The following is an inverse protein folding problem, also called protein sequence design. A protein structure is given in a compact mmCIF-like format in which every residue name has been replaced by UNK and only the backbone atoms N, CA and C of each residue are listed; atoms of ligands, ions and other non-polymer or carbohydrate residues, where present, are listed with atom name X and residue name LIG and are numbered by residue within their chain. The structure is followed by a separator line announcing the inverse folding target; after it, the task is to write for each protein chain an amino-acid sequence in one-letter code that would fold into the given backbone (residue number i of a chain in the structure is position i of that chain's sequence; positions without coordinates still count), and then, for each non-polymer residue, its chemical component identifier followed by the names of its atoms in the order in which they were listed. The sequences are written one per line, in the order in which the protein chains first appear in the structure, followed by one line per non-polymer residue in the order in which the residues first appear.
data_IF_743970355913
#
_entry.id   IF_743970355913
#
_cell.length_a   1.000
_cell.length_b   1.000
_cell.length_c   1.000
_cell.angle_alpha   90.00
_cell.angle_beta   90.00
_cell.angle_gamma   90.00
#
_symmetry.space_group_name_H-M   'P 1'
#
loop_
_entity.id
_entity.type
_entity.pdbx_description
1 polymer ?
#
# COMPACT_ATOMS: atom_id res chain seq x y z
N UNK A 1 6.28 28.54 -49.82
CA UNK A 1 6.47 29.70 -50.13
C UNK A 1 8.24 29.82 -49.11
N UNK A 2 9.38 29.69 -49.60
CA UNK A 2 10.06 30.68 -50.18
C UNK A 2 10.52 31.14 -49.11
N UNK A 3 11.41 31.66 -48.90
CA UNK A 3 12.98 31.94 -49.44
C UNK A 3 14.38 32.08 -48.66
N UNK A 4 15.71 31.31 -48.51
CA UNK A 4 16.31 32.06 -49.49
C UNK A 4 16.97 33.65 -48.70
N UNK A 5 18.06 33.45 -48.54
CA UNK A 5 19.36 33.52 -49.19
C UNK A 5 20.62 34.43 -48.24
N UNK A 6 21.13 34.30 -48.24
CA UNK A 6 23.13 33.99 -48.91
C UNK A 6 24.38 34.59 -48.06
N UNK A 7 25.28 33.72 -47.90
CA UNK A 7 26.66 33.37 -48.97
C UNK A 7 27.32 34.97 -48.76
N UNK A 8 28.44 34.71 -48.32
CA UNK A 8 30.04 35.67 -48.56
C UNK A 8 30.04 36.33 -47.32
N UNK A 9 31.39 35.97 -46.94
CA UNK A 9 32.54 36.13 -47.69
C UNK A 9 33.90 35.61 -46.90
N UNK A 10 34.47 35.09 -47.86
CA UNK A 10 36.08 34.26 -48.32
C UNK A 10 37.59 35.76 -47.48
N UNK A 11 38.23 35.66 -47.13
CA UNK A 11 39.23 36.12 -47.87
C UNK A 11 39.76 37.18 -46.55
N UNK A 12 41.69 36.39 -46.12
CA UNK A 12 42.44 37.46 -45.46
C UNK A 12 43.03 36.52 -44.46
N UNK A 13 43.67 36.09 -44.39
CA UNK A 13 44.68 35.59 -43.23
C UNK A 13 45.84 34.19 -43.92
N UNK A 14 46.54 34.28 -44.85
CA UNK A 14 47.73 33.90 -45.00
C UNK A 14 48.81 34.96 -44.92
N UNK A 15 48.66 36.08 -44.10
CA UNK A 15 50.04 36.59 -44.00
C UNK A 15 50.92 36.98 -42.59
N UNK A 16 50.20 36.29 -41.70
CA UNK A 16 50.98 36.28 -40.41
C UNK A 16 51.53 35.35 -39.67
N UNK A 17 51.82 33.96 -40.36
CA UNK A 17 52.61 32.95 -40.28
C UNK A 17 53.67 32.57 -39.83
N UNK A 18 54.63 33.50 -40.78
CA UNK A 18 55.98 33.46 -41.29
C UNK A 18 56.57 33.98 -40.16
N UNK A 19 56.19 35.18 -39.84
CA UNK A 19 56.84 36.13 -38.63
C UNK A 19 57.25 35.40 -37.45
N UNK A 20 56.92 34.19 -36.74
CA UNK A 20 56.77 33.96 -35.17
C UNK A 20 57.76 33.01 -35.11
N UNK A 21 57.97 32.15 -36.47
CA UNK A 21 58.52 30.92 -36.19
C UNK A 21 60.21 31.26 -35.92
N UNK A 22 60.46 32.41 -37.05
CA UNK A 22 61.93 32.63 -36.58
C UNK A 22 62.07 33.45 -35.45
N UNK A 23 61.33 34.16 -34.89
CA UNK A 23 61.76 34.74 -33.17
C UNK A 23 61.56 33.31 -32.43
N UNK A 24 61.24 31.91 -32.64
CA UNK A 24 60.77 30.98 -31.21
C UNK A 24 62.26 30.50 -31.27
N UNK A 25 63.17 30.11 -32.61
CA UNK A 25 64.31 29.67 -32.89
C UNK A 25 65.44 30.47 -32.58
N UNK A 26 65.57 31.79 -32.44
CA UNK A 26 66.36 32.28 -31.95
C UNK A 26 66.49 33.03 -30.22
N UNK A 27 65.56 32.28 -29.77
CA UNK A 27 64.92 32.41 -28.04
C UNK A 27 65.82 31.23 -27.40
N UNK A 28 65.49 30.10 -28.55
CA UNK A 28 66.29 28.70 -28.59
C UNK A 28 67.69 28.11 -28.50
N UNK A 29 68.63 28.75 -29.36
CA UNK A 29 69.83 28.58 -29.33
C UNK A 29 70.31 29.63 -27.85
N UNK A 30 69.67 30.84 -27.84
CA UNK A 30 70.46 31.45 -26.77
C UNK A 30 70.30 30.75 -25.62
N UNK A 31 69.57 29.76 -25.20
CA UNK A 31 69.07 29.43 -23.99
C UNK A 31 69.95 27.96 -23.29
N UNK A 32 70.44 27.60 -24.41
CA UNK A 32 71.50 26.44 -24.51
C UNK A 32 72.71 26.38 -24.10
N UNK A 33 73.18 27.73 -24.65
CA UNK A 33 75.22 28.34 -24.09
C UNK A 33 74.97 28.87 -22.60
N UNK A 34 73.56 29.58 -22.34
CA UNK A 34 73.93 30.22 -20.99
C UNK A 34 73.62 28.47 -19.95
N UNK A 35 73.01 27.56 -20.14
CA UNK A 35 73.27 26.44 -19.27
C UNK A 35 74.33 25.70 -18.89
N UNK A 36 75.61 25.52 -20.04
CA UNK A 36 76.93 25.30 -19.36
C UNK A 36 77.66 25.54 -18.69
N UNK A 37 77.47 27.22 -17.83
CA UNK A 37 78.37 27.83 -17.39
C UNK A 37 78.15 28.18 -16.31
N UNK A 38 76.66 27.85 -15.36
CA UNK A 38 76.84 28.05 -14.14
C UNK A 38 75.92 26.49 -13.49
N UNK A 39 76.84 25.70 -12.72
CA UNK A 39 75.94 24.61 -12.09
C UNK A 39 75.21 25.51 -11.00
N UNK A 40 74.16 25.58 -11.15
CA UNK A 40 72.36 26.02 -10.34
C UNK A 40 72.17 24.81 -9.50
N UNK A 41 73.15 24.88 -8.43
CA UNK A 41 72.61 24.55 -7.22
C UNK A 41 71.08 24.90 -6.95
N UNK A 42 69.61 23.78 -7.69
CA UNK A 42 68.35 24.17 -7.07
C UNK A 42 68.43 24.35 -5.42
N UNK A 43 67.93 25.54 -4.96
CA UNK A 43 67.67 25.07 -3.57
C UNK A 43 66.92 24.44 -2.97
N UNK A 44 67.28 23.93 -2.19
CA UNK A 44 66.25 22.64 -1.59
C UNK A 44 65.40 23.55 -0.46
N UNK A 45 64.12 23.49 -0.92
CA UNK A 45 63.20 24.19 -0.52
C UNK A 45 63.34 23.37 1.10
N UNK A 46 63.09 24.01 1.96
CA UNK A 46 63.45 23.35 3.35
C UNK A 46 61.85 22.48 3.48
N UNK A 47 61.86 20.90 3.49
CA UNK A 47 60.84 20.41 3.98
C UNK A 47 60.29 20.78 5.45
N UNK A 48 58.98 21.66 4.92
CA UNK A 48 58.26 22.26 6.54
C UNK A 48 57.70 20.74 7.08
N UNK A 49 58.07 20.49 8.45
CA UNK A 49 58.25 19.18 9.03
C UNK A 49 56.37 19.41 8.50
N UNK A 50 55.79 18.51 8.08
CA UNK A 50 54.16 18.54 8.19
C UNK A 50 54.11 17.97 9.58
N UNK A 51 53.26 18.89 10.09
CA UNK A 51 53.12 18.38 11.16
C UNK A 51 51.40 17.48 11.40
N UNK A 52 51.98 16.15 11.65
CA UNK A 52 50.71 15.38 11.92
C UNK A 52 49.29 15.91 12.27
N UNK A 53 48.61 16.33 11.68
CA UNK A 53 47.74 16.38 11.96
C UNK A 53 46.68 15.65 13.05
N UNK A 54 46.26 16.23 14.36
CA UNK A 54 45.44 15.65 15.20
C UNK A 54 44.11 15.29 15.01
N UNK A 55 43.72 14.11 15.37
CA UNK A 55 42.69 13.43 14.59
C UNK A 55 41.67 12.74 15.95
N UNK A 56 40.48 13.05 16.17
CA UNK A 56 39.62 12.08 17.12
C UNK A 56 39.17 11.10 16.13
N UNK A 57 39.06 9.91 16.99
CA UNK A 57 38.82 8.79 16.14
C UNK A 57 37.77 7.84 16.86
N UNK A 58 37.10 7.00 16.45
CA UNK A 58 35.39 6.49 17.18
C UNK A 58 35.81 5.17 16.33
N UNK A 59 35.86 3.83 17.37
CA UNK A 59 35.41 2.82 16.72
C UNK A 59 34.07 2.70 15.62
N UNK A 60 34.14 1.65 14.87
CA UNK A 60 32.97 1.22 14.36
C UNK A 60 32.14 0.06 15.01
N UNK A 61 31.26 0.37 15.32
CA UNK A 61 30.17 -0.51 16.45
C UNK A 61 28.87 -1.10 16.25
N UNK A 62 28.73 -1.91 16.54
CA UNK A 62 27.71 -2.88 15.87
C UNK A 62 26.36 -2.00 16.82
N UNK A 63 25.39 -2.05 15.96
CA UNK A 63 24.28 -1.25 16.51
C UNK A 63 23.23 -1.83 15.75
N UNK A 64 22.01 -1.99 16.96
CA UNK A 64 20.31 -2.00 16.07
C UNK A 64 20.13 -1.28 15.33
N UNK A 65 19.82 -1.44 14.26
CA UNK A 65 18.96 -0.77 13.12
C UNK A 65 17.62 -0.80 12.77
N UNK A 66 16.60 -0.04 13.46
CA UNK A 66 14.97 -0.01 13.26
C UNK A 66 14.90 1.35 12.57
N UNK A 67 14.97 1.85 11.26
CA UNK A 67 14.20 2.92 10.94
C UNK A 67 13.02 2.23 10.36
N UNK A 68 11.64 2.89 10.72
CA UNK A 68 10.42 2.51 10.30
C UNK A 68 10.30 3.13 8.40
N UNK A 69 9.86 2.40 8.00
CA UNK A 69 10.11 2.60 6.93
C UNK A 69 8.42 3.70 6.91
N UNK A 70 8.06 4.20 5.68
CA UNK A 70 6.70 5.03 5.85
C UNK A 70 5.89 5.07 4.78
N UNK A 71 4.74 5.03 4.70
CA UNK A 71 3.53 4.69 3.37
C UNK A 71 2.88 5.73 3.31
N UNK A 72 2.03 6.37 2.92
CA UNK A 72 0.73 6.85 2.38
C UNK A 72 0.05 5.59 2.17
N UNK A 73 -1.05 5.25 3.44
CA UNK A 73 -1.77 4.35 3.48
C UNK A 73 -3.77 5.16 3.35
N UNK A 74 -4.70 4.17 3.04
CA UNK A 74 -6.19 4.28 2.48
C UNK A 74 -6.67 3.40 3.55
N UNK A 75 -7.39 3.59 4.16
CA UNK A 75 -8.48 3.03 4.87
C UNK A 75 -9.36 2.29 4.51
N UNK A 76 -10.17 1.19 4.30
CA UNK A 76 -11.18 0.53 3.28
C UNK A 76 -11.73 -0.75 4.19
N UNK A 77 -13.28 -0.34 3.97
CA UNK A 77 -14.40 -0.90 4.55
C UNK A 77 -13.90 -2.42 3.90
N UNK A 78 -13.87 -3.47 5.02
CA UNK A 78 -14.01 -5.22 4.42
C UNK A 78 -15.17 -5.26 3.62
N UNK A 79 -16.25 -5.22 3.53
CA UNK A 79 -17.40 -4.79 2.64
C UNK A 79 -17.94 -3.98 3.09
N UNK A 80 -18.69 -3.23 2.04
CA UNK A 80 -19.87 -2.21 1.90
C UNK A 80 -21.18 -2.60 1.22
N UNK A 81 -22.29 -2.23 1.57
CA UNK A 81 -23.94 -2.68 1.11
C UNK A 81 -24.49 -1.80 1.14
N UNK A 82 -24.97 -1.47 -0.29
CA UNK A 82 -26.15 -0.27 -0.40
C UNK A 82 -27.47 -1.45 -0.08
N UNK A 83 -27.91 -0.81 0.65
CA UNK A 83 -29.68 -1.58 1.11
C UNK A 83 -30.68 -1.32 0.04
N UNK A 84 -30.82 -1.92 -0.55
CA UNK A 84 -31.79 -1.85 -1.67
C UNK A 84 -32.87 -2.19 -1.41
N UNK A 85 -34.53 -1.98 -0.82
CA UNK A 85 -35.71 -2.58 -1.13
C UNK A 85 -36.16 -3.57 -2.23
N UNK A 86 -36.64 -4.99 -2.09
CA UNK A 86 -36.71 -5.90 -3.10
C UNK A 86 -38.17 -5.77 -3.73
N UNK A 87 -39.28 -4.69 -3.10
CA UNK A 87 -40.59 -5.00 -3.23
C UNK A 87 -40.82 -3.62 -3.22
N UNK A 88 -41.75 -3.15 -3.66
CA UNK A 88 -42.20 -1.92 -3.38
C UNK A 88 -43.33 -2.10 -1.77
N UNK A 89 -43.36 -0.77 -1.73
CA UNK A 89 -44.57 -0.13 -0.82
C UNK A 89 -44.35 1.12 0.39
N UNK A 90 -45.16 1.22 0.99
CA UNK A 90 -44.64 2.43 2.24
C UNK A 90 -44.00 1.95 3.96
N UNK A 91 -43.06 2.51 4.10
CA UNK A 91 -42.44 2.26 5.23
C UNK A 91 -42.96 2.12 6.37
N UNK A 92 -43.98 1.14 7.15
CA UNK A 92 -44.16 1.08 8.27
C UNK A 92 -43.38 1.55 9.89
N UNK A 93 -42.60 1.14 9.61
CA UNK A 93 -41.46 1.05 10.70
C UNK A 93 -39.94 1.15 10.43
N UNK A 94 -39.49 1.46 11.21
CA UNK A 94 -38.00 1.80 11.19
C UNK A 94 -37.29 0.66 12.32
N UNK A 95 -36.86 -0.15 12.27
CA UNK A 95 -35.65 -0.97 13.52
C UNK A 95 -34.71 -0.23 14.29
N UNK A 96 -34.05 0.57 13.47
CA UNK A 96 -32.62 0.66 13.70
C UNK A 96 -32.85 2.31 14.66
N UNK A 97 -31.32 3.30 14.99
CA UNK A 97 -31.32 4.29 14.20
C UNK A 97 -29.78 4.49 13.62
N UNK A 98 -29.72 5.35 13.23
CA UNK A 98 -28.81 5.78 12.14
C UNK A 98 -27.03 6.01 13.23
N UNK A 99 -26.04 5.51 12.76
CA UNK A 99 -24.91 4.70 13.24
C UNK A 99 -24.75 3.61 13.89
N UNK A 100 -26.09 3.09 14.24
CA UNK A 100 -25.89 1.60 15.29
C UNK A 100 -24.99 0.38 14.50
N UNK A 101 -24.49 -0.64 15.28
CA UNK A 101 -24.54 -2.00 14.94
C UNK A 101 -25.26 -2.18 14.32
N UNK A 102 -25.48 -3.37 13.35
CA UNK A 102 -26.40 -4.01 13.52
C UNK A 102 -25.42 -5.55 12.59
N UNK A 103 -26.28 -6.54 13.11
CA UNK A 103 -26.00 -8.10 12.27
C UNK A 103 -26.65 -8.41 11.72
N UNK A 104 -25.98 -9.30 10.70
CA UNK A 104 -26.28 -9.95 9.66
C UNK A 104 -27.87 -10.67 10.25
N UNK A 105 -28.90 -10.49 8.64
CA UNK A 105 -30.26 -11.13 9.35
C UNK A 105 -31.33 -10.29 10.13
N UNK A 106 -30.73 -8.71 11.03
CA UNK A 106 -31.57 -7.95 12.00
C UNK A 106 -32.51 -7.28 11.01
N UNK A 107 -33.87 -7.30 11.28
CA UNK A 107 -34.51 -6.81 10.68
C UNK A 107 -34.15 -4.87 10.92
N UNK A 108 -34.59 -3.90 9.83
CA UNK A 108 -34.30 -2.80 9.85
C UNK A 108 -35.32 -2.46 9.34
N UNK A 109 -36.22 -2.31 8.07
CA UNK A 109 -37.35 -1.63 8.00
C UNK A 109 -38.78 -3.22 7.64
N UNK A 110 -39.67 -2.29 8.04
CA UNK A 110 -41.04 -3.45 8.17
C UNK A 110 -41.93 -1.84 6.88
N UNK A 111 -41.63 -3.07 5.95
CA UNK A 111 -42.58 -2.37 4.55
C UNK A 111 -44.41 -2.75 5.00
N UNK A 112 -45.38 -1.76 4.70
CA UNK A 112 -47.19 -1.88 4.62
C UNK A 112 -46.58 -3.36 3.85
N UNK A 113 -47.32 -4.34 4.66
CA UNK A 113 -47.44 -5.77 4.43
C UNK A 113 -48.92 -6.61 3.94
N UNK A 114 -49.95 -5.56 4.28
CA UNK A 114 -51.23 -5.96 3.79
C UNK A 114 -51.50 -6.34 2.69
N UNK A 115 -50.72 -5.51 1.35
CA UNK A 115 -50.85 -6.30 0.16
C UNK A 115 -50.55 -7.73 -0.35
N UNK A 116 -49.61 -7.72 0.30
CA UNK A 116 -48.81 -8.90 0.20
C UNK A 116 -49.61 -10.22 0.66
N UNK A 117 -49.90 -9.76 2.15
CA UNK A 117 -50.92 -11.10 2.37
C UNK A 117 -52.21 -11.54 1.59
N UNK A 118 -52.42 -10.10 1.48
CA UNK A 118 -53.89 -10.38 0.30
C UNK A 118 -54.01 -11.41 -0.97
N UNK A 119 -52.38 -10.86 -1.52
CA UNK A 119 -51.99 -11.79 -2.56
C UNK A 119 -51.74 -13.27 -1.92
N UNK A 120 -50.70 -13.54 -0.77
CA UNK A 120 -50.74 -14.60 -0.45
C UNK A 120 -51.84 -15.37 -0.11
N UNK A 121 -52.95 -14.93 0.42
CA UNK A 121 -53.75 -15.71 0.39
C UNK A 121 -54.96 -16.32 -0.58
N UNK A 122 -54.74 -14.90 -1.68
CA UNK A 122 -55.50 -15.54 -2.85
C UNK A 122 -54.49 -16.83 -3.57
N UNK A 123 -53.71 -16.80 -3.31
CA UNK A 123 -52.59 -18.00 -4.23
C UNK A 123 -52.92 -18.97 -3.47
N UNK A 124 -53.25 -19.02 -2.13
CA UNK A 124 -53.39 -20.40 -1.15
C UNK A 124 -54.85 -21.09 -1.66
N UNK A 125 -55.62 -19.74 -1.91
CA UNK A 125 -57.07 -20.02 -2.12
C UNK A 125 -57.31 -20.86 -3.53
N UNK A 126 -56.33 -20.07 -4.54
CA UNK A 126 -56.16 -20.66 -5.81
C UNK A 126 -55.17 -22.25 -6.13
N UNK A 127 -54.61 -22.62 -5.09
CA UNK A 127 -53.96 -23.95 -4.61
C UNK A 127 -55.23 -25.06 -4.49
N UNK A 128 -55.67 -24.49 -3.47
CA UNK A 128 -56.72 -25.44 -2.67
C UNK A 128 -57.55 -26.02 -3.79
N UNK A 129 -58.07 -25.17 -5.03
CA UNK A 129 -59.24 -24.97 -5.82
C UNK A 129 -58.63 -25.84 -7.01
N UNK A 130 -57.28 -25.81 -7.17
CA UNK A 130 -56.28 -26.56 -8.49
C UNK A 130 -56.41 -28.47 -7.81
N UNK A 131 -56.02 -28.22 -6.13
CA UNK A 131 -55.82 -29.65 -5.87
C UNK A 131 -56.68 -30.30 -5.64
N UNK A 132 -58.04 -29.62 -5.25
CA UNK A 132 -59.61 -30.14 -5.02
C UNK A 132 -59.86 -30.24 -6.79
N UNK A 133 -59.64 -29.90 -7.54
CA UNK A 133 -59.64 -30.77 -9.22
C UNK A 133 -59.12 -31.51 -9.50
N UNK A 134 -57.45 -31.38 -9.39
CA UNK A 134 -56.15 -33.04 -9.48
C UNK A 134 -57.10 -34.31 -8.69
N UNK A 135 -57.62 -33.83 -7.64
CA UNK A 135 -58.22 -34.77 -6.69
C UNK A 135 -59.67 -35.75 -7.79
N UNK A 136 -60.58 -34.35 -8.01
CA UNK A 136 -61.41 -35.12 -8.56
C UNK A 136 -61.24 -35.85 -10.22
N UNK A 137 -60.03 -35.25 -10.99
CA UNK A 137 -59.49 -35.96 -12.21
C UNK A 137 -58.70 -37.31 -11.70
N UNK A 138 -58.24 -37.61 -10.87
CA UNK A 138 -57.49 -38.49 -10.78
C UNK A 138 -58.34 -39.60 -10.35
N UNK A 139 -59.13 -39.59 -9.13
CA UNK A 139 -60.66 -39.98 -8.75
C UNK A 139 -61.16 -40.37 -10.40
N UNK A 140 -61.68 -39.77 -11.24
CA UNK A 140 -62.14 -39.85 -12.24
C UNK A 140 -61.18 -41.13 -13.62
N UNK A 141 -60.06 -40.45 -13.42
CA UNK A 141 -58.90 -41.57 -14.00
C UNK A 141 -58.91 -43.14 -13.26
N UNK A 142 -58.90 -42.79 -12.13
CA UNK A 142 -59.13 -44.65 -11.26
C UNK A 142 -59.98 -45.20 -11.79
N UNK A 143 -61.56 -44.62 -11.85
CA UNK A 143 -62.75 -45.66 -12.18
C UNK A 143 -62.50 -45.68 -13.63
N UNK A 144 -62.02 -44.82 -14.85
CA UNK A 144 -61.80 -45.30 -16.15
C UNK A 144 -61.00 -46.50 -16.11
N UNK A 145 -60.14 -46.27 -15.32
CA UNK A 145 -58.44 -47.52 -15.24
C UNK A 145 -59.13 -48.86 -15.18
N UNK A 146 -60.40 -48.71 -13.73
CA UNK A 146 -60.82 -49.95 -13.52
C UNK A 146 -62.27 -50.16 -13.97
N UNK A 147 -62.67 -49.56 -15.03
CA UNK A 147 -63.54 -50.09 -15.94
C UNK A 147 -63.97 -50.99 -16.91
N UNK A 148 -65.07 -51.67 -17.39
CA UNK A 148 -64.95 -52.70 -18.10
C UNK A 148 -64.46 -52.50 -19.52
N UNK A 149 -63.41 -53.16 -20.17
CA UNK A 149 -62.87 -52.23 -21.42
C UNK A 149 -64.28 -52.95 -22.60
N UNK A 150 -65.42 -53.54 -22.20
CA UNK A 150 -66.33 -53.04 -23.28
C UNK A 150 -67.27 -52.16 -23.34
N UNK A 151 -67.44 -51.36 -22.28
CA UNK A 151 -67.78 -50.08 -22.35
C UNK A 151 -67.36 -48.68 -22.26
N UNK A 152 -66.11 -48.49 -22.62
CA UNK A 152 -65.18 -47.56 -23.01
C UNK A 152 -64.31 -47.58 -23.63
N UNK A 153 -64.44 -46.68 -24.36
CA UNK A 153 -63.43 -46.50 -25.80
C UNK A 153 -62.15 -46.31 -25.03
N UNK A 154 -60.73 -46.41 -25.78
CA UNK A 154 -59.75 -45.89 -25.89
C UNK A 154 -59.37 -44.66 -25.70
N UNK A 155 -60.02 -43.59 -26.43
CA UNK A 155 -59.97 -42.25 -26.54
C UNK A 155 -60.38 -41.50 -24.99
N UNK A 156 -61.45 -42.31 -25.05
CA UNK A 156 -62.66 -42.01 -23.34
C UNK A 156 -61.22 -42.35 -22.19
N UNK A 157 -60.15 -43.19 -22.20
CA UNK A 157 -59.52 -43.47 -20.80
C UNK A 157 -57.79 -42.65 -21.20
N UNK A 158 -57.81 -42.55 -23.09
CA UNK A 158 -56.70 -41.29 -22.96
C UNK A 158 -56.89 -39.48 -22.57
N UNK A 159 -58.28 -39.23 -23.07
CA UNK A 159 -58.69 -37.85 -22.51
C UNK A 159 -59.04 -38.21 -20.79
N UNK A 160 -58.71 -39.16 -20.12
CA UNK A 160 -59.43 -39.06 -18.48
C UNK A 160 -57.41 -39.52 -18.21
N UNK A 161 -56.59 -39.84 -19.00
CA UNK A 161 -55.70 -39.68 -18.40
C UNK A 161 -54.83 -38.12 -18.14
N UNK A 162 -54.70 -38.23 -19.63
CA UNK A 162 -54.46 -36.57 -19.82
C UNK A 162 -55.40 -35.19 -19.17
N UNK A 163 -56.37 -35.30 -18.75
CA UNK A 163 -57.08 -34.61 -17.46
C UNK A 163 -56.83 -34.54 -16.95
N UNK A 164 -56.49 -35.71 -15.86
CA UNK A 164 -55.57 -36.11 -14.54
C UNK A 164 -53.81 -35.53 -14.72
N UNK A 165 -53.24 -35.33 -15.83
CA UNK A 165 -52.30 -34.76 -15.85
C UNK A 165 -52.16 -33.22 -15.97
N UNK A 166 -52.70 -32.79 -16.85
CA UNK A 166 -53.15 -31.33 -16.71
C UNK A 166 -53.77 -31.10 -15.60
N UNK A 167 -54.68 -31.57 -14.80
CA UNK A 167 -54.85 -31.11 -13.39
C UNK A 167 -53.55 -31.29 -12.28
N UNK A 168 -53.23 -32.22 -12.26
CA UNK A 168 -51.66 -32.45 -11.90
C UNK A 168 -50.49 -30.82 -12.12
N UNK A 169 -50.90 -31.18 -13.64
CA UNK A 169 -49.46 -29.68 -14.14
C UNK A 169 -50.37 -28.27 -12.85
N UNK A 170 -51.07 -28.10 -13.30
CA UNK A 170 -52.09 -27.06 -12.23
C UNK A 170 -52.28 -26.96 -11.00
N UNK A 171 -51.64 -27.60 -10.37
CA UNK A 171 -51.38 -27.93 -8.50
C UNK A 171 -49.88 -27.46 -9.18
N UNK A 172 -48.98 -27.33 -10.02
CA UNK A 172 -47.62 -27.21 -9.84
C UNK A 172 -47.53 -26.08 -9.87
N UNK A 173 -48.41 -25.23 -11.28
CA UNK A 173 -48.44 -24.02 -11.42
C UNK A 173 -49.08 -23.39 -9.79
N UNK A 174 -50.14 -23.51 -9.55
CA UNK A 174 -50.73 -22.87 -8.34
C UNK A 174 -49.56 -22.92 -7.20
N UNK A 175 -49.08 -23.98 -7.24
CA UNK A 175 -48.09 -24.07 -6.02
C UNK A 175 -46.81 -22.89 -6.21
N UNK A 176 -46.69 -22.85 -7.36
CA UNK A 176 -45.24 -22.06 -8.09
C UNK A 176 -45.81 -20.31 -7.80
N UNK A 177 -46.99 -19.95 -8.34
CA UNK A 177 -47.08 -18.79 -7.65
C UNK A 177 -47.43 -18.55 -6.21
N UNK A 178 -47.60 -19.28 -5.48
CA UNK A 178 -47.64 -19.07 -3.91
C UNK A 178 -46.30 -19.50 -3.32
N UNK A 179 -45.10 -19.87 -3.69
CA UNK A 179 -43.74 -19.65 -3.59
C UNK A 179 -43.26 -18.10 -4.12
N UNK A 180 -43.93 -17.97 -5.12
CA UNK A 180 -43.28 -16.21 -5.44
C UNK A 180 -44.25 -15.60 -4.02
N UNK A 181 -45.47 -15.66 -4.07
CA UNK A 181 -45.80 -14.60 -3.12
C UNK A 181 -45.50 -14.55 -1.66
N UNK A 182 -45.43 -15.78 -1.24
CA UNK A 182 -44.71 -15.42 -0.03
C UNK A 182 -43.21 -15.06 0.02
N UNK A 183 -42.06 -15.53 -1.11
CA UNK A 183 -41.13 -14.45 -1.34
C UNK A 183 -41.32 -13.14 -1.14
N UNK A 184 -42.19 -12.34 -1.53
CA UNK A 184 -42.48 -11.21 -1.99
C UNK A 184 -42.94 -10.34 -0.55
N UNK A 185 -43.89 -11.37 0.24
CA UNK A 185 -44.55 -10.82 1.45
C UNK A 185 -42.75 -10.88 2.57
N UNK A 186 -42.04 -11.88 2.35
CA UNK A 186 -40.85 -11.78 3.08
C UNK A 186 -39.79 -10.97 2.94
N UNK A 187 -40.09 -10.42 1.88
CA UNK A 187 -39.39 -9.59 1.21
C UNK A 187 -39.75 -7.72 1.70
N UNK A 188 -41.41 -7.47 2.11
CA UNK A 188 -41.42 -6.58 2.73
C UNK A 188 -40.88 -6.69 4.00
N UNK A 189 -40.09 -7.37 4.70
CA UNK A 189 -39.17 -7.27 5.76
C UNK A 189 -37.72 -6.58 5.36
N UNK A 190 -37.32 -5.85 5.37
CA UNK A 190 -36.14 -5.20 5.08
C UNK A 190 -35.11 -5.92 5.64
N UNK A 191 -33.63 -6.76 5.57
CA UNK A 191 -33.09 -6.84 6.77
C UNK A 191 -31.79 -6.73 6.33
N UNK A 192 -30.75 -6.58 7.42
CA UNK A 192 -29.25 -6.86 6.74
C UNK A 192 -28.89 -7.78 6.20
N UNK A 193 -28.11 -7.45 4.94
CA UNK A 193 -27.41 -8.50 4.36
C UNK A 193 -25.95 -9.02 4.93
N UNK A 194 -25.39 -7.88 5.51
CA UNK A 194 -23.96 -8.10 6.18
C UNK A 194 -23.90 -7.70 7.61
N UNK A 195 -23.14 -7.93 8.15
CA UNK A 195 -23.41 -7.37 10.11
C UNK A 195 -21.89 -6.16 9.59
N UNK A 196 -22.42 -4.74 10.59
CA UNK A 196 -21.53 -3.76 9.93
C UNK A 196 -22.26 -2.39 10.88
N UNK A 197 -21.86 -1.65 10.60
CA UNK A 197 -22.70 0.19 11.30
C UNK A 197 -23.55 0.38 9.89
N UNK A 198 -24.54 0.78 9.73
CA UNK A 198 -25.56 1.42 9.53
C UNK A 198 -25.78 2.82 9.19
N UNK A 199 -25.03 3.32 8.21
CA UNK A 199 -25.14 4.86 7.71
C UNK A 199 -26.51 5.78 7.76
N UNK A 200 -26.58 6.66 7.25
CA UNK A 200 -27.27 7.71 7.42
C UNK A 200 -28.85 6.74 6.54
N UNK A 201 -29.80 7.31 6.70
CA UNK A 201 -30.85 6.77 5.80
C UNK A 201 -31.50 7.75 4.57
N UNK A 202 -31.72 7.41 3.98
CA UNK A 202 -32.78 7.97 2.70
C UNK A 202 -34.01 8.03 2.39
N UNK A 203 -34.30 7.21 3.62
CA UNK A 203 -35.77 7.02 3.55
C UNK A 203 -36.28 6.77 5.31
N UNK A 204 -37.99 7.63 5.01
CA UNK A 204 -38.35 7.85 6.36
C UNK A 204 -39.39 6.66 6.65
N UNK A 205 -40.19 6.34 8.11
CA UNK A 205 -41.47 6.12 8.09
C UNK A 205 -42.61 7.04 7.29
N UNK A 206 -43.02 6.14 6.60
CA UNK A 206 -44.34 6.81 5.74
C UNK A 206 -43.82 7.26 4.04
N UNK A 207 -42.66 7.42 3.75
CA UNK A 207 -42.33 7.37 2.23
C UNK A 207 -42.41 6.10 2.00
N UNK A 208 -42.53 6.19 0.35
CA UNK A 208 -43.29 4.76 -0.81
C UNK A 208 -41.84 4.77 -1.03
N UNK A 209 -41.09 3.19 -1.06
CA UNK A 209 -39.84 3.15 -1.42
C UNK A 209 -39.52 1.86 -2.60
N UNK A 210 -38.97 1.54 -3.60
CA UNK A 210 -39.28 0.66 -4.44
C UNK A 210 -37.65 0.59 -5.01
N UNK A 211 -37.71 -0.61 -5.55
CA UNK A 211 -36.72 -1.15 -5.85
C UNK A 211 -35.59 -0.17 -7.02
N UNK A 212 -36.36 0.79 -7.68
CA UNK A 212 -36.11 1.73 -8.90
C UNK A 212 -35.92 3.13 -8.39
N UNK A 213 -35.95 2.95 -6.98
CA UNK A 213 -35.66 4.47 -6.10
C UNK A 213 -34.64 5.01 -5.39
N UNK A 214 -33.45 3.64 -5.67
CA UNK A 214 -32.36 4.15 -4.80
C UNK A 214 -32.54 3.17 -3.55
N UNK A 215 -31.08 3.37 -2.81
CA UNK A 215 -30.76 2.77 -1.80
C UNK A 215 -31.47 3.28 -0.10
N UNK A 216 -32.10 2.65 0.68
CA UNK A 216 -32.47 3.29 1.74
C UNK A 216 -31.66 3.48 2.78
N UNK A 217 -30.29 3.24 2.99
CA UNK A 217 -29.36 3.25 3.54
C UNK A 217 -28.20 2.59 3.20
N UNK A 218 -26.78 2.51 3.80
CA UNK A 218 -25.51 1.88 3.62
C UNK A 218 -25.12 1.38 4.75
N UNK A 219 -24.75 -0.14 4.73
CA UNK A 219 -24.09 -0.77 5.42
C UNK A 219 -22.39 -0.91 5.52
N UNK A 220 -21.89 -0.77 6.27
CA UNK A 220 -20.45 -0.73 6.04
C UNK A 220 -19.61 -1.66 7.16
N UNK A 221 -18.84 -2.72 6.98
CA UNK A 221 -18.40 -3.44 7.50
C UNK A 221 -16.74 -2.57 8.23
N UNK A 222 -16.79 -2.47 9.55
CA UNK A 222 -15.41 -1.05 10.15
C UNK A 222 -14.83 -2.03 10.54
N UNK A 223 -15.02 -3.14 11.47
CA UNK A 223 -14.43 -3.83 12.17
C UNK A 223 -14.35 -5.13 11.23
N UNK A 224 -13.01 -6.17 11.00
CA UNK A 224 -11.92 -5.55 10.98
C UNK A 224 -12.15 -4.78 10.14
N UNK A 225 -10.94 -3.99 10.11
CA UNK A 225 -10.81 -2.70 8.86
C UNK A 225 -9.79 -3.05 7.58
N UNK A 226 -9.77 -2.59 6.39
CA UNK A 226 -8.72 -2.68 5.70
C UNK A 226 -7.70 -1.52 5.32
N UNK A 227 -6.68 -1.54 5.28
CA UNK A 227 -5.67 -0.54 4.67
C UNK A 227 -4.86 -0.78 3.89
N UNK A 228 -5.16 -0.32 2.45
CA UNK A 228 -4.19 -0.16 1.52
C UNK A 228 -3.06 0.42 1.23
N UNK A 229 -1.97 0.02 0.43
CA UNK A 229 -1.02 1.04 0.16
C UNK A 229 -0.16 0.60 -1.03
N UNK A 230 0.71 1.53 -1.54
CA UNK A 230 0.89 1.10 -3.07
C UNK A 230 2.64 0.89 -2.59
N UNK A 231 2.85 0.16 -2.92
CA UNK A 231 4.53 -0.70 -2.93
C UNK A 231 4.88 -0.50 -4.22
N UNK A 232 6.22 0.12 -4.44
CA UNK A 232 6.86 -0.04 -5.84
C UNK A 232 6.96 -1.49 -6.33
N UNK A 233 7.63 -1.67 -7.17
CA UNK A 233 8.43 -2.94 -7.85
C UNK A 233 9.53 -3.42 -7.36
N UNK A 234 10.17 -2.64 -7.80
CA UNK A 234 11.68 -2.39 -6.60
C UNK A 234 11.29 -2.99 -4.72
N UNK A 235 10.53 -2.31 -4.49
CA UNK A 235 10.11 -2.96 -2.84
C UNK A 235 9.55 -4.41 -2.35
N UNK A 236 8.41 -4.08 -3.53
CA UNK A 236 7.69 -5.54 -3.82
C UNK A 236 8.39 -6.82 -4.11
N UNK A 237 9.31 -6.83 -4.75
CA UNK A 237 10.32 -7.76 -5.20
C UNK A 237 11.58 -8.75 -4.12
N UNK A 238 11.73 -7.50 -2.97
CA UNK A 238 12.49 -7.78 -1.78
C UNK A 238 11.38 -8.07 -1.09
N UNK A 239 10.40 -7.22 -0.88
CA UNK A 239 9.20 -7.67 -0.22
C UNK A 239 8.59 -9.43 -0.61
N UNK A 240 8.59 -10.01 -1.59
CA UNK A 240 8.70 -11.65 -1.75
C UNK A 240 10.01 -12.35 -1.54
N UNK A 241 11.05 -11.94 -1.74
CA UNK A 241 12.47 -12.61 -1.07
C UNK A 241 12.61 -12.68 0.43
N UNK A 242 12.25 -11.57 0.98
CA UNK A 242 11.99 -11.62 2.35
C UNK A 242 10.66 -12.68 2.79
N UNK A 243 9.47 -12.78 2.35
CA UNK A 243 8.47 -13.84 2.82
C UNK A 243 8.88 -15.20 2.02
N UNK A 244 9.96 -15.53 1.28
CA UNK A 244 10.09 -16.65 0.77
C UNK A 244 11.33 -17.19 2.00
N UNK A 245 12.06 -16.06 2.22
CA UNK A 245 13.33 -16.48 3.26
C UNK A 245 12.85 -16.38 4.69
N UNK A 246 11.39 -16.41 5.22
CA UNK A 246 10.91 -16.09 6.09
C UNK A 246 11.15 -14.86 6.98
N UNK A 247 12.18 -14.42 6.60
CA UNK A 247 12.09 -13.00 7.28
C UNK A 247 11.13 -11.55 7.12
N UNK A 248 9.97 -11.60 6.35
CA UNK A 248 9.29 -11.22 6.52
C UNK A 248 8.28 -11.19 7.47
N UNK A 249 7.93 -11.97 8.13
CA UNK A 249 7.32 -12.16 9.24
C UNK A 249 7.68 -11.69 10.84
N UNK A 250 9.26 -10.96 10.57
CA UNK A 250 9.62 -10.46 11.84
C UNK A 250 8.98 -8.65 11.32
N UNK A 251 8.49 -8.51 10.63
CA UNK A 251 7.77 -7.30 10.24
C UNK A 251 6.89 -6.67 11.08
N UNK A 252 6.51 -5.61 11.71
CA UNK A 252 5.64 -5.05 12.63
C UNK A 252 4.92 -3.86 11.35
N UNK A 253 3.39 -4.13 11.30
CA UNK A 253 2.59 -3.53 10.74
C UNK A 253 1.72 -2.50 11.94
N UNK A 254 2.13 -0.81 12.06
CA UNK A 254 1.88 -0.25 12.44
C UNK A 254 0.92 1.39 12.31
N UNK A 255 -0.18 1.68 12.54
CA UNK A 255 -0.53 3.39 11.96
C UNK A 255 -0.41 4.67 12.82
N UNK A 256 -0.11 5.37 12.26
CA UNK A 256 -0.17 6.44 12.75
C UNK A 256 -1.20 7.27 12.17
N UNK A 257 -2.09 7.82 13.08
CA UNK A 257 -3.21 8.71 12.52
C UNK A 257 -3.38 9.43 12.45
N UNK A 258 -3.63 10.22 11.54
CA UNK A 258 -4.13 11.50 11.13
C UNK A 258 -3.74 13.19 12.23
N UNK A 259 -4.16 12.65 13.69
CA UNK A 259 -3.61 13.26 14.76
C UNK A 259 -2.42 13.33 14.95
N UNK A 260 -1.48 12.35 14.31
CA UNK A 260 -0.06 12.02 15.29
C UNK A 260 0.23 11.22 16.27
N UNK A 261 -0.99 10.50 16.20
CA UNK A 261 -0.86 9.47 17.85
C UNK A 261 -1.05 7.98 16.87
N UNK A 262 -0.49 7.22 17.69
CA UNK A 262 -0.07 5.64 17.09
C UNK A 262 -1.23 4.92 17.73
N UNK A 263 -1.63 3.82 16.51
CA UNK A 263 -2.77 2.89 16.72
C UNK A 263 -2.34 2.25 17.67
N UNK A 264 -3.33 1.68 18.64
CA UNK A 264 -2.51 0.47 19.41
C UNK A 264 -2.43 -0.91 19.27
N UNK A 265 -3.11 -1.13 17.74
CA UNK A 265 -3.32 -2.50 17.29
C UNK A 265 -2.42 -2.75 15.91
N UNK A 266 -2.08 -4.16 15.82
CA UNK A 266 -1.08 -4.47 14.56
C UNK A 266 -2.16 -4.76 13.62
N UNK A 267 -1.12 -4.36 12.67
CA UNK A 267 -1.65 -5.07 11.23
C UNK A 267 -1.42 -6.32 11.00
N UNK A 268 -2.40 -7.11 9.65
CA UNK A 268 -1.95 -8.83 9.57
C UNK A 268 -2.02 -8.25 8.17
N UNK A 269 -0.95 -9.10 7.88
CA UNK A 269 -0.68 -9.42 5.95
C UNK A 269 -2.16 -10.30 5.57
N UNK A 270 -3.07 -9.29 4.55
CA UNK A 270 -4.22 -10.02 4.10
C UNK A 270 -3.97 -10.39 2.85
N UNK A 271 -3.57 -9.31 2.10
CA UNK A 271 -3.86 -9.70 -0.16
C UNK A 271 -2.94 -9.11 -0.28
N UNK A 272 -2.45 -9.28 -0.97
CA UNK A 272 -1.11 -8.44 -2.12
C UNK A 272 -1.50 -8.21 -3.89
N UNK A 273 -1.94 -7.67 -4.88
CA UNK A 273 -2.44 -7.60 -6.01
C UNK A 273 -1.90 -8.25 -6.90
N UNK A 274 -2.62 -9.02 -7.91
CA UNK A 274 -1.98 -9.50 -8.93
C UNK A 274 -1.63 -8.73 -10.42
N UNK A 275 -1.79 -7.27 -10.31
CA UNK A 275 -1.92 -6.38 -11.23
C UNK A 275 -1.12 -5.51 -11.08
N UNK A 276 0.51 -4.84 -11.17
CA UNK A 276 0.75 -3.33 -11.08
C UNK A 276 -0.14 -2.13 -11.77
N UNK A 277 -0.16 -1.11 -11.09
CA UNK A 277 -0.70 -0.01 -11.88
C UNK A 277 0.70 0.42 -12.99
N UNK A 278 0.38 0.50 -13.92
CA UNK A 278 0.52 0.87 -15.52
C UNK A 278 1.34 2.07 -15.05
N UNK A 279 0.51 3.36 -14.56
CA UNK A 279 0.66 4.46 -14.47
C UNK A 279 1.64 4.84 -13.38
N UNK A 280 1.48 4.39 -12.49
CA UNK A 280 2.47 4.46 -11.35
C UNK A 280 3.56 3.87 -11.03
N UNK A 281 3.85 2.10 -11.71
CA UNK A 281 4.41 1.27 -11.27
C UNK A 281 4.71 0.31 -10.05
N UNK A 282 3.29 0.90 -9.36
CA UNK A 282 2.93 0.26 -7.98
C UNK A 282 2.17 -1.25 -8.28
N UNK A 283 2.16 -1.49 -6.81
CA UNK A 283 0.92 -2.72 -6.37
C UNK A 283 0.48 -2.18 -5.61
N UNK A 284 -0.76 -3.01 -5.32
CA UNK A 284 -1.41 -2.50 -4.08
C UNK A 284 -1.38 -3.51 -3.20
N UNK A 285 -0.68 -3.30 -1.81
CA UNK A 285 -0.86 -4.17 -0.86
C UNK A 285 -1.73 -3.95 -0.15
N UNK A 286 -2.66 -4.90 0.69
CA UNK A 286 -3.60 -4.64 1.52
C UNK A 286 -3.44 -5.55 3.12
N UNK A 287 -3.37 -4.87 4.44
CA UNK A 287 -3.88 -5.47 5.63
C UNK A 287 -4.83 -4.99 5.89
N UNK A 288 -5.03 -6.12 7.43
CA UNK A 288 -5.93 -5.80 7.89
C UNK A 288 -5.95 -5.67 9.25
N UNK A 289 -6.15 -4.92 9.83
CA UNK A 289 -6.38 -4.36 11.10
C UNK A 289 -8.03 -4.35 12.02
N UNK A 290 -7.86 -5.19 13.44
CA UNK A 290 -9.11 -5.05 14.05
C UNK A 290 -9.27 -3.49 14.32
N UNK A 291 -10.53 -2.81 14.25
CA UNK A 291 -11.42 -1.71 14.84
C UNK A 291 -12.45 -1.59 16.14
N UNK A 292 -11.51 -1.87 16.87
CA UNK A 292 -12.62 -2.72 17.69
C UNK A 292 -13.38 -1.19 18.62
N UNK A 293 -12.46 -0.08 18.93
CA UNK A 293 -13.14 1.31 18.67
C UNK A 293 -13.15 2.24 18.04
N UNK A 294 -13.41 1.91 16.80
CA UNK A 294 -13.66 2.81 15.53
C UNK A 294 -13.02 4.10 15.15
N UNK A 295 -12.23 3.94 15.59
CA UNK A 295 -10.85 4.92 15.21
C UNK A 295 -10.29 5.44 13.40
N UNK A 296 -10.63 4.26 13.20
CA UNK A 296 -10.54 3.86 11.87
C UNK A 296 -11.27 4.20 10.89
N UNK A 297 -11.78 5.21 10.35
CA UNK A 297 -12.83 5.44 9.22
C UNK A 297 -12.58 5.12 7.93
N UNK A 298 -13.75 4.01 7.66
CA UNK A 298 -13.68 4.17 6.24
C UNK A 298 -13.26 5.45 4.71
N UNK A 299 -12.67 5.39 4.23
CA UNK A 299 -11.75 6.28 2.76
C UNK A 299 -11.28 7.53 4.00
N UNK A 300 -10.60 6.82 5.08
CA UNK A 300 -9.52 8.17 5.80
C UNK A 300 -7.94 7.80 5.39
N UNK A 301 -7.45 8.85 5.54
CA UNK A 301 -5.87 8.29 5.06
C UNK A 301 -4.78 8.29 6.22
N UNK A 302 -4.43 7.09 6.32
CA UNK A 302 -3.27 6.84 7.59
C UNK A 302 -1.58 6.90 6.98
N UNK A 303 -1.36 7.08 8.36
CA UNK A 303 0.15 6.90 8.12
C UNK A 303 0.69 5.17 8.19
N UNK A 304 1.17 4.51 7.71
CA UNK A 304 1.47 2.78 7.58
C UNK A 304 2.93 3.35 7.98
N UNK A 305 3.93 2.24 9.51
CA UNK A 305 5.07 2.40 10.06
C UNK A 305 5.11 0.75 9.59
N UNK A 306 6.12 0.61 8.54
CA UNK A 306 6.88 -0.70 8.66
C UNK A 306 8.21 -0.93 9.13
N UNK A 307 8.38 -1.65 10.51
CA UNK A 307 9.60 -1.85 11.56
C UNK A 307 9.76 -3.16 11.40
N UNK A 308 10.89 -3.67 11.77
CA UNK A 308 11.68 -5.00 12.46
C UNK A 308 11.38 -4.97 13.68
N UNK A 309 10.71 -6.17 14.13
CA UNK A 309 10.23 -6.80 15.93
C UNK A 309 11.64 -7.01 16.02
N UNK A 310 12.35 -7.55 15.55
CA UNK A 310 14.15 -7.95 16.00
C UNK A 310 14.98 -7.19 14.68
N UNK A 311 15.32 -6.29 15.39
CA UNK A 311 16.16 -5.04 14.50
C UNK A 311 17.51 -5.82 14.22
N UNK A 312 17.92 -5.37 12.94
CA UNK A 312 19.48 -6.48 12.53
C UNK A 312 20.19 -5.31 13.15
N UNK A 313 21.23 -5.89 13.41
CA UNK A 313 22.74 -5.61 13.95
C UNK A 313 23.18 -5.31 12.60
N UNK A 314 23.87 -4.04 12.55
CA UNK A 314 24.69 -3.28 11.66
C UNK A 314 26.29 -2.40 12.05
N UNK A 315 26.89 -2.84 10.87
CA UNK A 315 28.13 -1.95 12.08
C UNK A 315 27.59 -0.41 11.31
N UNK A 316 27.79 0.68 12.26
CA UNK A 316 27.16 1.78 12.59
C UNK A 316 28.43 2.54 12.82
N UNK A 317 28.48 3.85 11.74
CA UNK A 317 29.42 5.01 12.03
C UNK A 317 28.62 6.27 12.52
N UNK A 318 29.51 6.82 13.18
CA UNK A 318 28.85 8.09 13.78
C UNK A 318 28.70 9.26 12.70
N UNK A 319 27.70 10.18 11.92
CA UNK A 319 27.10 10.92 11.21
C UNK A 319 28.57 12.05 11.03
N UNK A 320 29.14 12.10 12.26
CA UNK A 320 30.62 13.24 12.02
C UNK A 320 31.48 12.73 11.31
N UNK A 321 31.46 11.07 11.20
CA UNK A 321 32.56 10.75 10.35
C UNK A 321 32.66 10.42 8.88
N UNK A 322 31.43 11.00 8.10
CA UNK A 322 30.77 11.04 7.08
C UNK A 322 31.30 12.05 6.25
N UNK A 323 32.07 11.98 5.20
CA UNK A 323 32.70 12.95 4.48
C UNK A 323 31.98 12.67 3.10
N UNK A 324 31.67 13.76 2.50
CA UNK A 324 31.13 14.00 0.57
C UNK A 324 32.55 14.05 0.21
N UNK A 325 32.99 12.90 -0.66
CA UNK A 325 33.26 13.14 -2.07
C UNK A 325 33.26 13.22 -3.33
N UNK A 326 34.62 13.71 -3.91
CA UNK A 326 34.67 14.11 -5.31
C UNK A 326 33.41 13.07 -6.11
N UNK A 327 32.79 13.33 -6.49
CA UNK A 327 31.15 12.61 -7.82
C UNK A 327 30.22 12.21 -7.07
N UNK A 328 29.85 13.14 -5.90
CA UNK A 328 28.91 12.34 -4.95
C UNK A 328 28.43 11.29 -3.98
N UNK A 329 29.78 10.56 -3.98
CA UNK A 329 29.27 9.51 -3.29
C UNK A 329 29.77 10.08 -1.59
N UNK A 330 29.33 8.86 -0.65
CA UNK A 330 30.39 9.19 0.65
C UNK A 330 31.00 8.18 1.14
N UNK A 331 32.27 8.60 1.83
CA UNK A 331 33.22 8.30 2.28
C UNK A 331 33.87 8.65 3.74
N UNK A 332 34.60 8.00 4.90
CA UNK A 332 35.34 7.94 5.72
C UNK A 332 36.59 7.54 5.62
N UNK A 333 37.55 8.62 6.28
CA UNK A 333 38.54 8.48 6.85
C UNK A 333 38.78 7.32 7.96
N UNK A 334 39.68 6.15 7.12
CA UNK A 334 39.72 5.36 8.54
C UNK A 334 41.40 4.90 8.56
N UNK A 335 41.37 4.66 10.03
CA UNK A 335 42.49 4.74 10.62
C UNK A 335 43.31 3.35 10.59
N UNK A 336 44.22 3.59 9.99
CA UNK A 336 45.28 2.05 9.99
C UNK A 336 46.47 2.23 11.42
N UNK A 337 46.71 0.82 11.29
CA UNK A 337 47.78 0.24 12.77
C UNK A 337 49.14 1.52 12.70
N UNK A 338 49.48 1.11 11.21
CA UNK A 338 50.38 2.26 11.28
C UNK A 338 50.71 3.97 11.34
N UNK A 339 49.44 3.97 11.70
CA UNK A 339 49.04 5.79 12.07
C UNK A 339 48.97 6.56 10.70
N UNK A 340 48.71 5.77 9.94
CA UNK A 340 48.31 6.58 8.38
C UNK A 340 46.72 7.03 8.49
N UNK A 341 46.01 7.34 7.57
CA UNK A 341 45.19 7.43 7.49
C UNK A 341 44.11 7.24 5.80
N UNK A 342 43.34 6.15 5.49
CA UNK A 342 43.09 5.91 4.28
C UNK A 342 41.30 6.30 3.88
N UNK A 343 41.14 7.35 3.03
CA UNK A 343 39.80 7.49 2.37
C UNK A 343 39.11 6.19 1.47
N UNK A 344 37.84 5.70 2.16
CA UNK A 344 37.53 4.63 2.19
C UNK A 344 35.87 4.96 1.08
N UNK A 345 35.32 4.50 0.43
CA UNK A 345 33.83 4.97 0.08
C UNK A 345 33.02 3.95 0.55
N UNK A 346 32.36 4.44 0.83
CA UNK A 346 30.80 3.59 1.80
C UNK A 346 29.97 4.13 1.62
N UNK A 347 28.87 2.55 1.64
CA UNK A 347 27.71 2.99 0.93
C UNK A 347 26.95 2.61 2.37
N UNK A 348 26.34 3.84 2.68
CA UNK A 348 25.51 4.22 4.10
C UNK A 348 24.00 3.82 3.44
N UNK A 349 23.22 3.60 5.06
CA UNK A 349 21.48 3.37 5.39
C UNK A 349 21.14 5.11 5.65
N UNK A 350 20.26 5.04 5.66
CA UNK A 350 19.31 6.48 6.01
C UNK A 350 20.03 6.46 8.08
N UNK A 351 20.07 7.66 8.44
CA UNK A 351 20.66 7.93 9.61
C UNK A 351 19.55 8.06 10.48
N UNK A 352 20.00 7.30 11.46
CA UNK A 352 18.51 6.86 12.89
C UNK A 352 19.96 7.52 13.87
N UNK A 353 19.41 8.17 14.92
CA UNK A 353 19.97 8.68 15.75
C UNK A 353 21.44 9.24 16.06
N UNK A 354 21.46 9.99 15.19
CA UNK A 354 22.87 10.36 15.06
C UNK A 354 24.19 9.54 14.07
N UNK A 355 23.72 7.94 14.00
CA UNK A 355 24.79 7.36 13.34
C UNK A 355 23.79 6.51 11.99
N UNK A 356 25.05 6.23 11.18
CA UNK A 356 25.06 6.20 9.95
C UNK A 356 25.47 4.55 9.58
N UNK A 357 24.37 3.87 9.44
CA UNK A 357 24.56 1.97 9.01
C UNK A 357 25.48 1.97 7.64
N UNK A 358 26.42 1.14 8.22
CA UNK A 358 27.26 0.98 6.83
C UNK A 358 26.74 -0.31 5.85
N UNK A 359 26.21 -0.75 4.92
CA UNK A 359 26.03 -1.55 3.96
C UNK A 359 27.40 -2.43 3.38
N UNK A 360 28.32 -1.29 3.21
CA UNK A 360 29.29 -1.89 2.50
C UNK A 360 30.66 -0.56 3.08
N UNK A 361 31.70 -1.40 2.53
CA UNK A 361 33.06 -0.63 2.86
C UNK A 361 33.69 -0.73 4.32
N UNK A 362 33.02 -0.61 5.16
CA UNK A 362 33.54 -0.99 6.29
C UNK A 362 33.47 -2.13 7.43
N UNK A 363 34.40 -2.22 8.57
CA UNK A 363 34.19 -3.75 9.01
C UNK A 363 34.39 -3.16 10.55
N UNK A 364 33.38 -3.90 11.40
CA UNK A 364 33.55 -3.87 13.05
C UNK A 364 34.67 -3.74 13.39
N UNK A 365 34.93 -2.95 14.20
CA UNK A 365 36.01 -2.86 15.30
C UNK A 365 37.32 -2.08 14.18
N UNK A 366 36.92 -1.15 12.91
CA UNK A 366 37.79 -0.90 12.51
C UNK A 366 37.40 0.55 12.66
N UNK A 367 38.91 1.61 13.06
CA UNK A 367 38.66 2.91 13.55
C UNK A 367 39.07 4.38 12.21
N UNK A 368 37.30 5.18 12.66
CA UNK A 368 37.36 5.74 11.46
C UNK A 368 37.40 7.26 12.14
N UNK A 369 37.76 8.39 11.15
CA UNK A 369 37.77 10.00 12.25
C UNK A 369 36.74 10.16 12.05
N UNK A 370 36.05 11.19 13.34
CA UNK A 370 35.16 11.74 13.54
C UNK A 370 35.27 13.52 13.76
N UNK A 371 36.68 13.75 13.61
CA UNK A 371 37.09 15.02 13.57
C UNK A 371 38.55 15.31 13.38
N UNK A 372 38.77 16.95 12.81
CA UNK A 372 40.30 16.89 11.83
C UNK A 372 40.10 16.34 10.42
N UNK A 373 39.48 16.08 9.62
CA UNK A 373 38.88 15.50 8.35
C UNK A 373 39.20 16.40 7.64
N UNK A 374 39.30 17.75 7.74
CA UNK A 374 39.37 18.83 6.50
C UNK A 374 40.87 18.75 6.33
N UNK A 375 41.67 18.49 6.81
CA UNK A 375 43.83 18.51 6.73
C UNK A 375 43.67 17.65 6.32
N UNK A 376 43.51 16.42 6.22
CA UNK A 376 43.65 15.16 6.02
C UNK A 376 43.88 14.99 4.48
N UNK A 377 45.15 13.87 4.16
CA UNK A 377 45.33 13.87 2.49
C UNK A 377 45.62 11.83 2.50
N UNK A 378 44.95 10.93 1.77
CA UNK A 378 45.18 9.80 1.85
C UNK A 378 46.72 9.60 2.36
N UNK A 379 47.31 8.34 2.85
CA UNK A 379 48.64 8.04 3.41
C UNK A 379 49.04 8.60 4.46
N UNK A 380 48.55 10.07 4.88
CA UNK A 380 48.81 10.97 6.01
C UNK A 380 49.26 10.38 7.46
N UNK A 381 50.19 10.54 7.66
CA UNK A 381 50.29 10.45 9.51
C UNK A 381 49.82 11.09 10.24
N UNK A 382 48.96 10.24 11.52
CA UNK A 382 47.90 11.10 12.11
C UNK A 382 48.28 11.45 13.57
N UNK A 383 48.37 12.14 14.22
CA UNK A 383 48.10 12.02 15.77
C UNK A 383 47.07 11.92 16.19
N UNK A 384 46.61 10.94 17.39
CA UNK A 384 45.41 10.61 17.91
C UNK A 384 45.02 12.10 18.56
N UNK A 385 44.10 12.57 19.01
CA UNK A 385 43.87 13.57 20.05
C UNK A 385 43.73 12.90 21.67
N UNK A 386 43.93 13.24 22.41
CA UNK A 386 43.33 13.37 23.55
C UNK A 386 42.01 12.95 23.83
N UNK A 387 41.47 12.37 24.66
CA UNK A 387 40.47 12.31 24.66
C UNK A 387 39.56 13.47 25.51
N UNK A 388 39.09 14.28 24.82
CA UNK A 388 38.48 15.31 25.69
C UNK A 388 37.29 14.68 26.07
N UNK A 389 36.83 15.15 27.36
CA UNK A 389 35.81 14.21 27.87
C UNK A 389 34.47 14.42 27.42
N UNK A 390 34.25 14.91 26.40
CA UNK A 390 32.73 15.91 26.47
C UNK A 390 31.89 15.11 25.10
N UNK A 391 32.74 13.69 24.79
CA UNK A 391 32.41 12.91 23.54
C UNK A 391 30.72 11.93 23.80
N UNK A 392 30.49 12.11 24.97
CA UNK A 392 29.07 11.90 25.40
C UNK A 392 28.24 12.53 25.53
N UNK A 393 27.49 12.31 23.61
CA UNK A 393 26.27 13.56 23.33
C UNK A 393 25.61 12.92 24.11
N UNK A 394 24.70 13.54 25.59
CA UNK A 394 23.87 13.09 26.65
C UNK A 394 22.89 12.82 25.37
N UNK A 395 22.25 11.94 25.27
CA UNK A 395 20.83 11.58 24.27
C UNK A 395 19.62 12.26 24.41
N UNK A 396 19.49 13.27 25.85
CA UNK A 396 18.16 14.29 26.18
C UNK A 396 18.23 15.39 25.81
N UNK A 397 19.41 16.13 25.03
CA UNK A 397 19.66 17.34 24.58
C UNK A 397 18.06 17.63 23.62
N UNK A 398 17.23 18.18 24.19
CA UNK A 398 15.96 18.53 23.66
C UNK A 398 15.84 20.47 23.05
N UNK A 399 16.34 20.60 21.65
CA UNK A 399 16.15 21.83 21.67
C UNK A 399 14.71 22.61 21.93
N UNK A 400 15.49 23.78 22.27
CA UNK A 400 14.44 24.88 23.21
C UNK A 400 13.05 24.97 21.77
N UNK A 401 11.79 24.34 22.31
CA UNK A 401 10.87 25.32 21.88
C UNK A 401 11.07 26.51 21.34
N UNK A 402 11.35 27.46 20.07
CA UNK A 402 10.64 28.67 20.00
C UNK A 402 9.32 28.34 19.94
N UNK A 403 8.59 29.64 21.30
CA UNK A 403 7.44 29.99 20.87
C UNK A 403 7.34 31.33 19.85
#
# INVERSE_FOLDING_TARGET
MESKTEEKSKGGAIGAAIGTVALAAACAAGGWIAHGLFPSKAPQMPQVPQMAATVAVKEVEERQYNLPEKFVAHAEPVQEVDLLPQVDGYIKEMKFKEGDIVKEGTILYVLDDERYHAVVNQRKADLEAAEAEARRAARYWERMQNADSRGITQLERDNAEAGAEKAKAAVLQAKANLVVAEYDLKKAKVIAPISGQIGKTSAHVGDYVAPSKGPLARIVQIDPIRVTFPLTDRAYIGWRAALKSGKALDHRMRLVLPDGSEYGEEGKWDFDDNEMSKDTATIIMRLSFPNPDRLLIPNSYVTLLTDYRTPPKMPCVPQQAVVDLVGGNQGVWVLKDDMTVEQRVVELREMSEGWNPVISGLSIGEKVVISGHGKLGPGMKVKLAEPTMNDDLDPKYQPPVKE
#
